data_IF_196274737200
#
_entry.id   IF_196274737200
#
_cell.length_a   1.000
_cell.length_b   1.000
_cell.length_c   1.000
_cell.angle_alpha   90.00
_cell.angle_beta   90.00
_cell.angle_gamma   90.00
#
_symmetry.space_group_name_H-M   'P 1'
#
loop_
_entity.id
_entity.type
_entity.pdbx_description
1 polymer ?
#
# COMPACT_ATOMS: atom_id res chain seq x y z
N UNK A 1 37.65 -13.26 -89.51
CA UNK A 1 38.66 -12.52 -89.48
C UNK A 1 39.53 -13.40 -88.43
N UNK A 2 41.16 -13.59 -89.27
CA UNK A 2 41.65 -14.52 -89.20
C UNK A 2 43.00 -14.29 -87.79
N UNK A 3 42.53 -15.18 -86.85
CA UNK A 3 43.69 -15.23 -85.60
C UNK A 3 44.84 -15.58 -86.36
N UNK A 4 46.01 -14.63 -86.27
CA UNK A 4 47.26 -14.86 -86.81
C UNK A 4 48.21 -16.20 -85.43
N UNK A 5 48.34 -17.07 -86.19
CA UNK A 5 49.52 -18.19 -85.29
C UNK A 5 50.73 -17.75 -84.88
N UNK A 6 50.83 -17.52 -83.54
CA UNK A 6 51.80 -16.68 -83.32
C UNK A 6 52.85 -18.80 -83.13
N UNK A 7 54.01 -18.41 -83.52
CA UNK A 7 55.02 -19.74 -83.44
C UNK A 7 55.81 -19.78 -82.62
N UNK A 8 56.10 -21.01 -81.80
CA UNK A 8 57.63 -20.79 -80.75
C UNK A 8 58.41 -19.98 -80.94
N UNK A 9 58.79 -19.81 -81.86
CA UNK A 9 60.38 -19.23 -81.86
C UNK A 9 60.29 -17.51 -81.67
N UNK A 10 58.76 -17.02 -81.89
CA UNK A 10 58.54 -15.81 -81.53
C UNK A 10 58.28 -15.27 -80.28
N UNK A 11 57.46 -16.69 -79.61
CA UNK A 11 57.44 -16.50 -78.19
C UNK A 11 59.02 -16.84 -77.32
N UNK A 12 59.61 -17.51 -77.56
CA UNK A 12 61.06 -17.82 -76.93
C UNK A 12 62.28 -16.29 -77.22
N UNK A 13 62.23 -15.83 -78.48
CA UNK A 13 62.92 -14.48 -78.51
C UNK A 13 61.73 -13.65 -78.47
N UNK A 14 60.89 -13.24 -77.89
CA UNK A 14 60.36 -12.19 -76.78
C UNK A 14 60.30 -12.15 -75.17
N UNK A 15 60.33 -14.03 -75.03
CA UNK A 15 60.91 -14.30 -73.25
C UNK A 15 62.30 -13.35 -73.38
N UNK A 16 63.31 -13.95 -74.03
CA UNK A 16 64.39 -14.26 -73.87
C UNK A 16 64.41 -12.41 -74.04
N UNK A 17 64.14 -11.94 -74.80
CA UNK A 17 64.16 -10.00 -74.80
C UNK A 17 63.97 -9.62 -73.32
N UNK A 18 62.87 -9.87 -72.71
CA UNK A 18 61.94 -9.45 -71.90
C UNK A 18 63.31 -10.27 -70.25
N UNK A 19 63.85 -11.31 -70.38
CA UNK A 19 64.49 -11.83 -69.35
C UNK A 19 66.17 -10.58 -69.40
N UNK A 20 66.18 -10.42 -70.56
CA UNK A 20 67.52 -9.66 -70.84
C UNK A 20 67.12 -7.77 -70.31
N UNK A 21 65.87 -7.72 -70.48
CA UNK A 21 65.40 -6.74 -70.26
C UNK A 21 64.98 -6.75 -68.23
N UNK A 22 65.14 -7.55 -67.75
CA UNK A 22 64.44 -7.79 -66.19
C UNK A 22 63.47 -7.73 -65.71
N UNK A 23 62.57 -7.90 -67.22
CA UNK A 23 60.69 -7.84 -66.71
C UNK A 23 60.44 -9.18 -66.55
N UNK A 24 59.35 -9.67 -65.84
CA UNK A 24 58.80 -10.67 -65.33
C UNK A 24 58.33 -11.24 -66.75
N UNK A 25 58.89 -12.87 -67.42
CA UNK A 25 58.35 -13.17 -68.52
C UNK A 25 56.84 -13.83 -67.82
N UNK A 26 55.41 -13.20 -68.41
CA UNK A 26 53.91 -13.71 -67.78
C UNK A 26 53.15 -13.40 -69.41
N UNK A 27 52.24 -14.37 -69.17
CA UNK A 27 51.74 -14.35 -70.63
C UNK A 27 51.21 -13.38 -70.74
N UNK A 28 50.74 -12.55 -69.73
CA UNK A 28 49.71 -10.92 -70.19
C UNK A 28 51.08 -10.09 -70.49
N UNK A 29 52.40 -9.86 -70.17
CA UNK A 29 53.26 -9.47 -70.77
C UNK A 29 53.72 -9.52 -71.96
N UNK A 30 53.59 -10.86 -72.48
CA UNK A 30 54.08 -11.48 -73.70
C UNK A 30 52.74 -11.33 -74.57
N UNK A 31 51.58 -11.51 -74.30
CA UNK A 31 50.20 -10.80 -74.90
C UNK A 31 50.99 -9.07 -75.40
N UNK A 32 50.85 -8.39 -74.16
CA UNK A 32 51.17 -7.22 -74.68
C UNK A 32 52.41 -6.60 -75.71
N UNK A 33 53.33 -7.15 -76.06
CA UNK A 33 54.38 -7.29 -76.75
C UNK A 33 54.49 -7.98 -77.89
N UNK A 34 53.70 -9.16 -77.89
CA UNK A 34 53.33 -9.41 -79.70
C UNK A 34 51.78 -9.48 -79.98
N UNK A 35 50.98 -8.60 -79.41
CA UNK A 35 49.81 -8.37 -79.66
C UNK A 35 49.17 -9.41 -80.15
N UNK A 36 48.14 -9.53 -80.96
CA UNK A 36 46.86 -10.18 -80.95
C UNK A 36 46.96 -11.91 -81.36
N UNK A 37 48.17 -12.44 -80.46
CA UNK A 37 48.56 -13.83 -80.59
C UNK A 37 47.13 -14.32 -79.57
N UNK A 38 46.19 -15.83 -79.93
CA UNK A 38 45.33 -16.19 -78.58
C UNK A 38 46.39 -16.70 -77.44
N UNK A 39 45.79 -16.34 -76.33
CA UNK A 39 46.06 -16.76 -75.05
C UNK A 39 46.62 -17.96 -74.46
N UNK A 40 45.75 -18.67 -75.27
CA UNK A 40 46.17 -20.29 -75.43
C UNK A 40 47.37 -21.15 -75.80
N UNK A 41 48.01 -20.27 -77.22
CA UNK A 41 48.78 -20.46 -78.15
C UNK A 41 50.40 -19.89 -77.09
N UNK A 42 50.23 -18.79 -76.76
CA UNK A 42 50.86 -18.03 -76.09
C UNK A 42 51.30 -18.98 -74.79
N UNK A 43 50.46 -19.47 -74.11
CA UNK A 43 50.74 -19.92 -72.54
C UNK A 43 51.32 -21.28 -73.12
N UNK A 44 50.99 -22.49 -74.25
CA UNK A 44 51.46 -23.52 -74.40
C UNK A 44 53.15 -23.39 -75.10
N UNK A 45 53.36 -22.43 -75.86
CA UNK A 45 54.53 -21.89 -76.02
C UNK A 45 55.31 -21.66 -74.55
N UNK A 46 55.30 -20.67 -74.16
CA UNK A 46 55.52 -20.57 -72.84
C UNK A 46 55.90 -21.46 -72.11
N UNK A 47 55.09 -22.40 -71.43
CA UNK A 47 55.33 -23.48 -70.90
C UNK A 47 56.39 -24.18 -71.42
N UNK A 48 56.12 -24.68 -72.34
CA UNK A 48 57.54 -25.67 -73.55
C UNK A 48 58.70 -24.91 -73.18
N UNK A 49 58.91 -23.17 -73.85
CA UNK A 49 59.86 -22.58 -73.27
C UNK A 49 60.71 -22.64 -71.67
N UNK A 50 59.38 -22.60 -71.06
CA UNK A 50 60.15 -23.05 -69.30
C UNK A 50 60.44 -23.80 -68.81
N UNK A 51 59.53 -24.96 -69.42
CA UNK A 51 60.44 -26.72 -69.41
C UNK A 51 61.78 -26.50 -69.80
N UNK A 52 62.25 -26.16 -71.25
CA UNK A 52 63.61 -26.30 -71.63
C UNK A 52 64.59 -25.49 -70.97
N UNK A 53 64.00 -24.58 -70.42
CA UNK A 53 64.88 -23.59 -69.05
C UNK A 53 64.91 -23.61 -67.74
N UNK A 54 64.66 -25.13 -67.03
CA UNK A 54 64.53 -25.55 -66.47
C UNK A 54 65.44 -26.33 -66.14
N UNK A 55 66.91 -26.39 -65.76
CA UNK A 55 68.26 -27.11 -65.44
C UNK A 55 67.92 -28.29 -64.31
N UNK A 56 67.32 -29.23 -64.49
CA UNK A 56 66.99 -30.39 -63.57
C UNK A 56 68.52 -30.57 -62.30
N UNK A 57 68.27 -30.50 -61.47
CA UNK A 57 68.85 -30.84 -60.33
C UNK A 57 69.66 -30.23 -59.34
N UNK A 58 69.79 -29.84 -58.36
CA UNK A 58 70.12 -30.78 -57.50
C UNK A 58 70.92 -30.05 -56.17
N UNK A 59 69.99 -30.18 -54.67
CA UNK A 59 70.67 -29.73 -53.69
C UNK A 59 69.47 -30.16 -52.83
N UNK A 60 69.59 -30.89 -52.02
CA UNK A 60 68.88 -31.23 -50.12
C UNK A 60 70.08 -31.17 -49.47
N UNK A 61 69.84 -29.45 -49.28
CA UNK A 61 70.07 -29.15 -47.99
C UNK A 61 69.74 -30.13 -46.78
N UNK A 62 70.56 -31.42 -46.92
CA UNK A 62 69.54 -31.65 -45.67
C UNK A 62 70.37 -31.04 -43.94
N UNK A 63 68.89 -30.55 -44.20
CA UNK A 63 68.95 -30.13 -41.89
C UNK A 63 69.54 -31.39 -41.02
N UNK A 64 70.49 -30.97 -40.69
CA UNK A 64 71.71 -31.71 -39.70
C UNK A 64 70.98 -31.75 -38.94
N UNK A 65 70.42 -33.48 -38.73
CA UNK A 65 69.97 -34.33 -37.41
C UNK A 65 70.02 -33.57 -36.05
N UNK A 66 70.82 -32.68 -35.48
CA UNK A 66 70.76 -31.75 -34.26
C UNK A 66 69.49 -30.99 -34.81
N UNK A 67 69.86 -30.44 -35.68
CA UNK A 67 68.62 -29.26 -36.00
C UNK A 67 67.50 -29.71 -35.74
N UNK A 68 66.92 -30.74 -36.05
CA UNK A 68 65.61 -31.34 -36.04
C UNK A 68 65.19 -32.20 -34.95
N UNK A 69 66.02 -32.72 -34.07
CA UNK A 69 66.20 -32.72 -32.79
C UNK A 69 66.06 -31.74 -31.95
N UNK A 70 66.41 -30.79 -32.09
CA UNK A 70 66.34 -29.54 -31.26
C UNK A 70 64.89 -28.88 -31.59
N UNK A 71 64.30 -29.05 -32.83
CA UNK A 71 63.26 -28.39 -33.36
C UNK A 71 62.37 -29.32 -32.44
N UNK A 72 62.02 -30.70 -32.88
CA UNK A 72 61.58 -31.68 -31.85
C UNK A 72 61.20 -31.63 -30.41
N UNK A 73 62.16 -31.33 -29.83
CA UNK A 73 62.57 -30.33 -28.43
C UNK A 73 61.96 -29.57 -27.61
N UNK A 74 62.46 -28.56 -28.69
CA UNK A 74 61.45 -27.53 -28.48
C UNK A 74 60.19 -26.93 -28.84
N UNK A 75 59.64 -27.74 -29.78
CA UNK A 75 58.11 -28.43 -30.25
C UNK A 75 57.64 -28.96 -29.19
N UNK A 76 58.08 -30.20 -28.34
CA UNK A 76 57.65 -31.08 -27.33
C UNK A 76 57.50 -30.11 -26.31
N UNK A 77 58.57 -28.75 -25.67
CA UNK A 77 58.35 -27.95 -24.62
C UNK A 77 57.37 -27.03 -25.19
N UNK A 78 56.92 -26.19 -26.07
CA UNK A 78 56.13 -25.79 -26.60
C UNK A 78 55.05 -26.18 -26.11
N UNK A 79 54.73 -27.10 -26.46
CA UNK A 79 53.01 -28.59 -26.72
C UNK A 79 52.94 -28.44 -25.00
N UNK A 80 53.96 -28.87 -24.33
CA UNK A 80 53.97 -29.18 -22.80
C UNK A 80 53.25 -27.86 -21.99
N UNK A 81 54.33 -26.92 -22.30
CA UNK A 81 53.97 -25.44 -21.96
C UNK A 81 52.38 -25.08 -21.71
N UNK A 82 52.05 -24.96 -23.35
CA UNK A 82 50.99 -24.65 -23.70
C UNK A 82 49.87 -25.71 -23.23
N UNK A 83 49.89 -26.89 -22.92
CA UNK A 83 49.50 -28.20 -22.43
C UNK A 83 48.83 -27.56 -20.67
N UNK A 84 50.16 -27.30 -20.05
CA UNK A 84 50.09 -27.00 -18.45
C UNK A 84 49.23 -25.74 -18.59
N UNK A 85 49.40 -24.78 -19.20
CA UNK A 85 48.80 -23.43 -19.01
C UNK A 85 47.16 -23.57 -19.49
N UNK A 86 46.77 -24.20 -20.47
CA UNK A 86 45.55 -24.51 -20.73
C UNK A 86 44.29 -25.45 -19.71
N UNK A 87 45.56 -26.40 -19.22
CA UNK A 87 44.92 -27.30 -17.55
C UNK A 87 44.80 -26.29 -16.39
N UNK A 88 45.71 -25.50 -16.36
CA UNK A 88 45.94 -24.56 -15.13
C UNK A 88 44.24 -23.66 -15.23
N UNK A 89 44.58 -23.47 -16.79
CA UNK A 89 43.68 -22.18 -16.83
C UNK A 89 42.08 -22.66 -16.54
N UNK A 90 41.67 -23.64 -16.78
CA UNK A 90 40.56 -24.97 -16.34
C UNK A 90 40.71 -25.22 -14.91
N UNK A 91 41.08 -25.72 -14.54
CA UNK A 91 41.56 -25.91 -13.06
C UNK A 91 41.15 -24.66 -12.44
N UNK A 92 41.43 -23.53 -12.62
CA UNK A 92 40.96 -21.88 -12.15
C UNK A 92 39.38 -21.97 -12.30
N UNK A 93 39.17 -21.91 -13.73
CA UNK A 93 37.64 -21.51 -14.12
C UNK A 93 36.56 -22.84 -13.38
N UNK A 94 37.17 -24.02 -13.10
CA UNK A 94 36.55 -24.55 -12.38
C UNK A 94 36.61 -24.43 -10.72
N UNK A 95 37.37 -23.84 -10.40
CA UNK A 95 37.24 -23.28 -8.83
C UNK A 95 37.02 -22.11 -8.72
N UNK A 96 36.57 -21.08 -9.85
CA UNK A 96 35.64 -19.87 -10.13
C UNK A 96 34.00 -19.92 -9.74
N UNK A 97 33.84 -21.54 -10.87
CA UNK A 97 32.46 -21.94 -11.24
C UNK A 97 31.82 -22.55 -9.81
N UNK A 98 32.71 -23.42 -9.03
CA UNK A 98 32.27 -23.99 -7.80
C UNK A 98 32.35 -22.75 -6.70
N UNK A 99 33.44 -21.54 -6.86
CA UNK A 99 32.80 -20.82 -5.63
C UNK A 99 31.48 -19.64 -6.20
N UNK A 100 31.29 -19.80 -7.20
CA UNK A 100 29.97 -19.09 -8.31
C UNK A 100 28.95 -19.89 -7.49
N UNK A 101 28.52 -21.14 -7.57
CA UNK A 101 27.72 -22.09 -7.44
C UNK A 101 27.70 -21.73 -5.67
N UNK A 102 28.64 -22.03 -4.95
CA UNK A 102 28.15 -21.93 -3.61
C UNK A 102 27.94 -20.66 -3.15
N UNK A 103 28.33 -19.46 -3.74
CA UNK A 103 27.71 -18.21 -3.71
C UNK A 103 26.30 -17.98 -4.54
N UNK A 104 26.06 -18.52 -5.36
CA UNK A 104 24.31 -18.40 -5.52
C UNK A 104 23.41 -19.01 -4.51
N UNK A 105 23.99 -20.54 -4.45
CA UNK A 105 23.04 -21.30 -3.22
C UNK A 105 23.17 -20.37 -1.81
N UNK A 106 23.90 -19.71 -1.20
CA UNK A 106 23.87 -18.78 -0.35
C UNK A 106 22.82 -17.55 -0.33
N UNK A 107 23.19 -17.17 -1.90
CA UNK A 107 21.93 -15.93 -2.37
C UNK A 107 20.56 -16.92 -2.17
N UNK A 108 20.47 -17.89 -2.88
CA UNK A 108 19.18 -18.39 -2.57
C UNK A 108 18.73 -18.54 -1.72
N UNK A 109 19.21 -19.22 -0.51
CA UNK A 109 18.81 -19.32 0.78
C UNK A 109 18.64 -17.99 1.75
N UNK A 110 19.22 -17.03 1.21
CA UNK A 110 19.22 -15.42 2.15
C UNK A 110 17.90 -15.31 1.46
N UNK A 111 17.40 -15.39 0.21
CA UNK A 111 16.38 -14.73 -0.91
C UNK A 111 14.95 -15.44 0.05
N UNK A 112 15.35 -16.92 -0.02
CA UNK A 112 14.35 -17.78 0.50
C UNK A 112 13.45 -17.79 2.02
N UNK A 113 14.62 -17.32 3.17
CA UNK A 113 14.25 -16.78 4.06
C UNK A 113 13.82 -15.33 4.36
N UNK A 114 14.52 -14.18 3.90
CA UNK A 114 13.87 -13.18 3.70
C UNK A 114 12.20 -13.02 2.89
N UNK A 115 12.30 -13.91 2.02
CA UNK A 115 10.69 -13.81 1.80
C UNK A 115 9.72 -14.69 2.66
N UNK A 116 10.22 -15.61 3.33
CA UNK A 116 9.67 -16.47 4.50
C UNK A 116 8.93 -15.08 5.98
N UNK A 117 10.05 -14.62 6.13
CA UNK A 117 10.06 -13.61 7.53
C UNK A 117 8.86 -11.89 6.02
N UNK A 118 9.43 -11.63 5.34
CA UNK A 118 7.83 -10.88 4.63
C UNK A 118 6.68 -11.31 4.60
N UNK A 119 6.74 -12.81 4.29
CA UNK A 119 5.54 -13.27 3.96
C UNK A 119 4.59 -13.12 5.58
N UNK A 120 5.62 -13.47 6.87
CA UNK A 120 5.32 -13.67 8.22
C UNK A 120 5.02 -12.29 8.81
N UNK A 121 5.74 -11.33 8.51
CA UNK A 121 4.73 -9.89 8.43
C UNK A 121 4.19 -9.52 8.08
N UNK A 122 3.84 -9.71 6.95
CA UNK A 122 2.71 -9.48 5.99
C UNK A 122 1.29 -10.13 6.94
N UNK A 123 1.41 -11.04 7.29
CA UNK A 123 0.23 -12.00 7.95
C UNK A 123 0.10 -11.42 9.29
N UNK A 124 1.13 -11.13 9.80
CA UNK A 124 0.99 -10.62 11.51
C UNK A 124 0.76 -9.09 11.38
N UNK A 125 0.86 -7.92 10.34
CA UNK A 125 0.22 -6.84 10.22
C UNK A 125 -0.94 -6.98 9.95
N UNK A 126 -1.34 -7.72 8.60
CA UNK A 126 -3.00 -8.11 8.23
C UNK A 126 -3.77 -8.71 9.75
N UNK A 127 -3.10 -9.48 10.58
CA UNK A 127 -3.82 -9.52 11.64
C UNK A 127 -4.26 -8.53 12.78
N UNK A 128 -3.31 -7.89 12.63
CA UNK A 128 -3.03 -6.45 13.83
C UNK A 128 -4.32 -5.51 13.04
N UNK A 129 -3.78 -5.21 12.04
CA UNK A 129 -5.24 -4.48 11.38
C UNK A 129 -6.66 -4.92 11.59
N UNK A 130 -6.62 -6.54 11.34
CA UNK A 130 -7.82 -7.02 11.51
C UNK A 130 -8.51 -6.48 13.27
N UNK A 131 -7.61 -6.99 13.97
CA UNK A 131 -8.15 -6.61 15.73
C UNK A 131 -8.55 -5.13 15.83
N UNK A 132 -7.14 -4.00 15.04
CA UNK A 132 -7.42 -2.74 15.44
C UNK A 132 -8.88 -2.25 14.60
N UNK A 133 -9.91 -3.02 13.33
CA UNK A 133 -10.83 -2.78 13.13
C UNK A 133 -11.99 -3.33 13.78
N UNK A 134 -11.45 -4.49 14.35
CA UNK A 134 -12.31 -4.87 15.17
C UNK A 134 -12.83 -3.95 16.67
N UNK A 135 -11.80 -3.34 17.56
CA UNK A 135 -11.55 -2.87 18.19
C UNK A 135 -12.04 -1.69 17.95
N UNK A 136 -12.21 -0.93 16.94
CA UNK A 136 -12.87 0.55 16.91
C UNK A 136 -14.08 0.23 16.32
N UNK A 137 -14.92 -0.53 15.65
CA UNK A 137 -16.45 -1.24 16.22
C UNK A 137 -16.76 -1.30 17.08
N UNK A 138 -15.79 -2.17 18.25
CA UNK A 138 -16.33 -2.50 19.57
C UNK A 138 -16.84 -1.06 20.32
N UNK A 139 -15.31 0.00 20.08
CA UNK A 139 -15.53 1.29 20.62
C UNK A 139 -16.65 2.22 20.24
N UNK A 140 -17.00 2.23 18.92
CA UNK A 140 -18.13 2.70 18.18
C UNK A 140 -19.48 2.30 18.85
N UNK A 141 -19.84 1.19 19.35
CA UNK A 141 -20.73 0.31 19.54
C UNK A 141 -20.96 1.10 21.56
N UNK A 142 -20.14 0.91 21.90
CA UNK A 142 -19.85 1.10 23.56
C UNK A 142 -20.07 2.80 23.79
N UNK A 143 -19.88 3.74 22.48
CA UNK A 143 -19.80 4.97 22.58
C UNK A 143 -20.87 5.43 22.55
N UNK A 144 -22.11 4.80 21.85
CA UNK A 144 -23.17 4.85 21.29
C UNK A 144 -23.91 4.49 22.53
N UNK A 145 -23.94 3.28 23.00
CA UNK A 145 -24.52 3.06 24.69
C UNK A 145 -24.31 3.49 25.65
N UNK A 146 -23.12 4.27 25.83
CA UNK A 146 -22.37 5.60 26.81
C UNK A 146 -23.35 6.40 26.88
N UNK A 147 -23.75 6.94 25.54
CA UNK A 147 -24.33 8.25 24.77
C UNK A 147 -25.84 8.03 25.26
N UNK A 148 -26.61 7.15 25.10
CA UNK A 148 -28.05 6.67 25.24
C UNK A 148 -28.22 6.59 26.95
N UNK A 149 -27.12 5.40 27.56
CA UNK A 149 -27.35 5.53 29.04
C UNK A 149 -27.46 7.09 29.83
N UNK A 150 -26.49 7.47 29.32
CA UNK A 150 -26.65 9.13 29.68
C UNK A 150 -27.82 9.92 29.34
N UNK A 151 -28.15 10.22 28.08
CA UNK A 151 -29.40 10.22 27.82
C UNK A 151 -30.40 10.09 28.47
N UNK A 152 -30.78 8.78 28.92
CA UNK A 152 -32.15 8.64 29.35
C UNK A 152 -31.80 9.00 30.92
N UNK A 153 -30.37 8.63 31.88
CA UNK A 153 -30.39 8.93 33.27
C UNK A 153 -30.71 10.35 33.72
N UNK A 154 -30.41 11.28 32.34
CA UNK A 154 -30.95 13.01 32.52
C UNK A 154 -31.64 13.19 32.21
N UNK A 155 -32.57 12.31 31.34
CA UNK A 155 -34.02 12.54 31.40
C UNK A 155 -34.81 12.07 32.50
N UNK A 156 -34.48 11.14 33.05
CA UNK A 156 -35.00 10.48 34.65
C UNK A 156 -34.99 11.43 35.93
N UNK A 157 -33.28 12.09 35.65
CA UNK A 157 -32.90 13.38 36.43
C UNK A 157 -34.00 14.46 36.85
N UNK A 158 -34.37 15.05 35.16
CA UNK A 158 -35.25 15.42 35.00
C UNK A 158 -36.70 15.83 35.31
N UNK A 159 -36.92 14.28 34.70
CA UNK A 159 -38.57 13.69 35.11
C UNK A 159 -38.40 14.21 37.02
N UNK A 160 -37.33 13.30 37.91
CA UNK A 160 -37.58 13.39 38.94
C UNK A 160 -38.03 14.87 39.59
N UNK A 161 -37.19 15.69 39.15
CA UNK A 161 -37.15 17.08 39.73
C UNK A 161 -38.23 17.88 39.27
N UNK A 162 -38.67 17.46 38.36
CA UNK A 162 -40.27 18.37 37.15
C UNK A 162 -40.98 17.35 38.50
N UNK A 163 -41.21 16.04 38.72
CA UNK A 163 -42.34 15.64 39.73
C UNK A 163 -42.41 15.97 41.42
N UNK A 164 -40.94 16.23 41.78
CA UNK A 164 -40.53 16.76 43.22
C UNK A 164 -41.00 18.53 43.36
N UNK A 165 -41.32 19.14 42.05
CA UNK A 165 -41.52 20.66 42.20
C UNK A 165 -43.14 20.50 41.83
N UNK A 166 -43.47 19.57 41.14
CA UNK A 166 -45.05 19.37 41.09
C UNK A 166 -46.07 19.15 42.62
N UNK A 167 -45.19 18.12 43.32
CA UNK A 167 -45.36 18.05 44.50
C UNK A 167 -45.68 19.05 45.32
N UNK A 168 -44.19 19.78 45.42
CA UNK A 168 -44.08 21.04 46.47
C UNK A 168 -45.35 21.84 46.04
N UNK A 169 -45.33 22.20 44.81
CA UNK A 169 -46.77 23.29 44.31
C UNK A 169 -47.81 22.46 44.53
N UNK A 170 -48.14 21.32 44.76
CA UNK A 170 -49.56 20.80 45.57
C UNK A 170 -49.67 21.11 46.74
N UNK A 171 -48.39 20.64 47.61
CA UNK A 171 -48.47 20.64 49.24
C UNK A 171 -48.78 22.17 49.73
N UNK A 172 -47.99 22.97 48.58
CA UNK A 172 -48.30 24.23 49.11
C UNK A 172 -49.65 24.91 48.64
N UNK A 173 -50.63 24.29 48.06
CA UNK A 173 -52.09 24.54 47.56
C UNK A 173 -52.96 23.89 48.91
N UNK A 174 -52.26 22.77 49.38
CA UNK A 174 -53.01 21.77 50.06
C UNK A 174 -53.19 23.16 51.82
N UNK A 175 -51.50 23.28 51.73
CA UNK A 175 -51.39 23.90 52.72
C UNK A 175 -52.48 25.51 52.95
N UNK A 176 -52.70 25.96 51.63
CA UNK A 176 -53.81 26.83 51.71
C UNK A 176 -54.64 26.90 51.79
N UNK A 177 -55.37 25.99 51.06
CA UNK A 177 -57.09 25.28 51.00
C UNK A 177 -57.29 25.06 52.15
N UNK A 178 -56.55 24.33 53.20
CA UNK A 178 -56.43 24.36 54.96
C UNK A 178 -56.93 25.68 55.68
N UNK A 179 -55.58 26.58 55.47
CA UNK A 179 -55.89 27.52 55.92
C UNK A 179 -57.22 28.38 55.61
N UNK A 180 -57.43 28.66 54.46
CA UNK A 180 -58.88 28.75 54.03
C UNK A 180 -60.25 28.43 54.87
N UNK A 181 -60.05 27.01 54.80
CA UNK A 181 -60.61 26.32 55.65
C UNK A 181 -61.23 26.34 56.96
N UNK A 182 -60.17 26.38 57.43
CA UNK A 182 -59.53 27.33 58.79
C UNK A 182 -60.63 28.15 58.69
N UNK A 183 -60.20 29.45 58.33
CA UNK A 183 -60.39 30.67 58.44
C UNK A 183 -62.02 30.78 57.79
N UNK A 184 -62.47 30.06 56.93
CA UNK A 184 -64.53 29.99 56.80
C UNK A 184 -65.05 29.40 57.95
N UNK A 185 -64.58 28.64 58.65
CA UNK A 185 -65.19 27.68 59.72
C UNK A 185 -64.94 28.91 61.14
N UNK A 186 -64.17 29.76 61.40
CA UNK A 186 -64.19 30.67 62.47
C UNK A 186 -64.98 31.53 61.79
N UNK A 187 -65.28 32.15 60.46
CA UNK A 187 -66.20 33.03 60.36
C UNK A 187 -67.45 33.03 60.64
N UNK A 188 -67.54 31.52 59.96
CA UNK A 188 -68.82 30.64 60.20
C UNK A 188 -69.33 30.54 62.02
N UNK A 189 -68.35 30.02 62.36
CA UNK A 189 -69.00 29.87 64.09
C UNK A 189 -68.99 31.24 64.77
N UNK A 190 -68.12 32.47 64.07
CA UNK A 190 -68.73 33.63 64.80
C UNK A 190 -69.98 34.07 64.47
N UNK A 191 -70.02 33.70 63.05
CA UNK A 191 -71.48 34.15 62.42
C UNK A 191 -72.89 33.40 63.72
N UNK A 192 -72.87 32.38 63.54
CA UNK A 192 -73.74 31.47 64.47
C UNK A 192 -73.52 32.19 65.75
N UNK A 193 -72.38 32.43 66.53
CA UNK A 193 -72.29 32.99 68.11
C UNK A 193 -73.02 34.33 67.63
N UNK A 194 -72.92 35.06 66.87
CA UNK A 194 -73.52 36.45 66.68
C UNK A 194 -75.24 36.00 66.80
N UNK A 195 -75.30 35.50 65.94
CA UNK A 195 -76.98 34.68 65.74
C UNK A 195 -77.66 34.82 67.10
N UNK A 196 -76.87 33.83 67.95
CA UNK A 196 -77.55 33.46 69.02
C UNK A 196 -77.34 34.61 70.04
N UNK A 197 -76.22 34.98 69.64
CA UNK A 197 -76.59 36.28 70.73
C UNK A 197 -77.38 37.27 70.49
N UNK A 198 -77.70 37.52 69.57
CA UNK A 198 -79.07 38.39 68.89
C UNK A 198 -80.59 37.79 68.96
N UNK A 199 -80.71 36.38 68.77
CA UNK A 199 -81.60 35.83 69.65
C UNK A 199 -82.01 35.66 71.06
N UNK A 200 -80.84 36.13 71.30
CA UNK A 200 -81.17 35.46 73.22
C UNK A 200 -81.44 37.34 73.33
N UNK A 201 -81.00 38.58 72.82
CA UNK A 201 -81.63 39.73 73.01
C UNK A 201 -82.80 39.67 72.53
N UNK A 202 -83.28 39.06 71.24
CA UNK A 202 -84.66 39.59 71.44
C UNK A 202 -85.56 38.95 72.04
N UNK A 203 -85.27 37.28 72.59
CA UNK A 203 -86.04 36.60 73.77
C UNK A 203 -85.76 37.37 74.88
N UNK A 204 -85.02 38.23 75.12
CA UNK A 204 -84.56 39.05 76.38
C UNK A 204 -85.44 40.52 76.29
N UNK A 205 -85.33 41.13 75.28
CA UNK A 205 -86.48 42.03 74.83
C UNK A 205 -87.90 41.64 74.73
N UNK A 206 -88.58 40.80 74.07
CA UNK A 206 -89.63 40.17 74.22
C UNK A 206 -90.65 40.07 75.76
N UNK A 207 -89.41 39.15 76.38
CA UNK A 207 -89.65 39.19 77.63
C UNK A 207 -90.52 39.91 78.65
N UNK A 208 -89.34 41.56 78.31
CA UNK A 208 -89.19 42.71 78.63
C UNK A 208 -90.50 43.34 78.48
N UNK A 209 -90.57 43.38 77.32
CA UNK A 209 -92.00 43.52 76.63
C UNK A 209 -93.59 43.22 77.40
N UNK A 210 -93.15 42.17 77.04
CA UNK A 210 -94.62 41.04 77.67
C UNK A 210 -94.89 41.47 79.58
N UNK A 211 -93.37 41.93 79.85
CA UNK A 211 -93.95 42.21 81.53
C UNK A 211 -94.10 43.91 81.63
N UNK A 212 -93.94 44.66 80.71
CA UNK A 212 -94.46 45.57 80.83
C UNK A 212 -95.86 45.83 80.33
N UNK A 213 -96.42 45.07 78.99
CA UNK A 213 -97.75 44.52 79.07
C UNK A 213 -98.61 44.40 80.24
N UNK A 214 -98.00 43.85 80.83
CA UNK A 214 -98.76 42.79 82.25
C UNK A 214 -99.18 43.99 83.21
N UNK A 215 -98.01 44.83 83.24
CA UNK A 215 -98.09 46.16 83.95
C UNK A 215 -98.85 47.23 84.19
N UNK A 216 -98.94 47.47 82.45
CA UNK A 216 -99.49 48.56 82.47
C UNK A 216 -101.54 47.72 82.63
N UNK A 217 -101.28 46.65 82.17
CA UNK A 217 -102.59 46.06 82.60
C UNK A 217 -102.91 45.84 83.90
N UNK A 218 -102.22 45.68 84.92
CA UNK A 218 -102.58 45.62 86.28
C UNK A 218 -102.84 47.34 86.76
N UNK A 219 -102.25 48.39 85.84
CA UNK A 219 -102.65 49.75 86.40
C UNK A 219 -103.70 50.00 85.59
N UNK A 220 -104.17 49.72 84.51
CA UNK A 220 -105.35 50.46 83.71
C UNK A 220 -106.40 49.69 84.83
N UNK A 221 -106.04 48.35 85.09
CA UNK A 221 -107.22 48.05 85.77
C UNK A 221 -107.73 48.25 87.49
N UNK A 222 -106.55 48.92 87.99
CA UNK A 222 -106.53 50.11 89.48
C UNK A 222 -106.95 51.52 88.86
N UNK A 223 -106.75 52.08 87.84
CA UNK A 223 -107.18 52.94 87.55
C UNK A 223 -108.42 52.82 87.45
N UNK A 224 -109.36 51.89 86.49
CA UNK A 224 -110.79 51.43 86.50
C UNK A 224 -111.29 51.43 88.07
N UNK A 225 -110.78 50.42 88.59
CA UNK A 225 -111.37 50.49 90.42
C UNK A 225 -111.14 51.56 91.21
N UNK A 226 -110.49 52.89 90.68
CA UNK A 226 -110.75 54.06 91.56
C UNK A 226 -111.63 54.84 90.54
N UNK A 227 -112.24 54.80 89.57
CA UNK A 227 -112.86 55.35 89.35
C UNK A 227 -114.38 55.20 89.55
N UNK A 228 -114.54 54.34 90.54
CA UNK A 228 -116.35 53.64 90.50
C UNK A 228 -116.16 54.16 92.14
#
# INVERSE_FOLDING_TARGET
>A
MSAQEVTYEEVAAAAVRMVEGGQPVTVGALHDALGVASLQALHRHLAAWRASQTPAAEASMAIPEAVTTALMSWAQQLAESARSGLRSGLEQADGDLASLLALNEQLEGGQSELRAQLEQLTQVRDQALAKLAERDEQINRLTVELRHARDVATEALVGKAKDQLAIDGKDAQITELRRQLEQNLAASAAQSDARLAIEMELVGATTARDNLASEVKALRAELDAQRI
#
